data_IF_816078726082
#
_entry.id   IF_816078726082
#
_cell.length_a   1.000
_cell.length_b   1.000
_cell.length_c   1.000
_cell.angle_alpha   90.00
_cell.angle_beta   90.00
_cell.angle_gamma   90.00
#
_symmetry.space_group_name_H-M   'P 1'
#
loop_
_entity.id
_entity.type
_entity.pdbx_description
1 polymer ?
#
# COMPACT_ATOMS: atom_id res chain seq x y z
N UNK A 1 -6.46 2.85 24.73
CA UNK A 1 -6.55 4.46 23.24
C UNK A 1 -8.06 4.90 22.68
N UNK A 2 -7.92 5.54 23.13
CA UNK A 2 -9.45 6.34 22.61
C UNK A 2 -9.56 6.83 21.51
N UNK A 3 -8.72 7.56 21.13
CA UNK A 3 -8.67 8.44 19.59
C UNK A 3 -7.49 8.16 18.36
N UNK A 4 -7.46 7.94 17.59
CA UNK A 4 -6.23 7.68 16.97
C UNK A 4 -7.07 8.00 15.65
N UNK A 5 -5.59 8.88 14.55
CA UNK A 5 -5.71 9.81 13.84
C UNK A 5 -4.56 9.16 12.69
N UNK A 6 -4.56 8.89 11.26
CA UNK A 6 -3.97 8.51 10.36
C UNK A 6 -3.10 9.48 9.83
N UNK A 7 -2.06 9.20 9.58
CA UNK A 7 -0.75 10.42 9.41
C UNK A 7 -1.62 10.94 7.94
N UNK A 8 -1.19 12.16 7.29
CA UNK A 8 -1.71 12.43 6.39
C UNK A 8 -0.46 12.46 5.45
N UNK A 9 0.19 12.14 5.69
CA UNK A 9 1.70 11.52 4.61
C UNK A 9 1.55 9.51 4.18
N UNK A 10 0.55 9.06 4.60
CA UNK A 10 0.22 7.81 4.24
C UNK A 10 -0.71 7.70 3.09
N UNK A 11 -0.45 7.03 2.31
CA UNK A 11 -1.37 6.80 0.87
C UNK A 11 -1.95 5.14 1.19
N UNK A 12 -3.20 5.13 0.95
CA UNK A 12 -3.18 3.99 0.99
C UNK A 12 -3.81 3.01 -0.61
N UNK A 13 -3.69 2.11 -0.81
CA UNK A 13 -4.45 1.10 -2.08
C UNK A 13 -5.02 0.26 -1.42
N UNK A 14 -6.63 -0.10 -1.77
CA UNK A 14 -6.74 -1.28 -1.55
C UNK A 14 -6.96 -2.18 -2.61
N UNK A 15 -6.93 -3.72 -1.90
CA UNK A 15 -6.76 -4.69 -2.35
C UNK A 15 -7.87 -5.25 -3.51
N UNK A 16 -8.61 -6.21 -4.59
CA UNK A 16 -9.62 -6.79 -4.49
C UNK A 16 -9.79 -7.98 -3.47
N UNK A 17 -8.65 -8.63 -3.17
CA UNK A 17 -9.04 -9.14 -2.24
C UNK A 17 -8.88 -9.02 -0.76
N UNK A 18 -9.41 -7.74 -0.67
CA UNK A 18 -9.81 -6.93 0.50
C UNK A 18 -8.49 -6.61 1.83
N UNK A 19 -7.54 -6.74 0.89
CA UNK A 19 -6.10 -6.46 1.79
C UNK A 19 -5.66 -4.87 0.91
N UNK A 20 -4.76 -4.38 1.69
CA UNK A 20 -4.13 -3.20 1.42
C UNK A 20 -2.51 -2.66 1.20
N UNK A 21 -2.11 -2.17 0.55
CA UNK A 21 -1.22 -1.73 0.76
C UNK A 21 -0.84 0.20 1.10
N UNK A 22 -0.27 0.04 2.61
CA UNK A 22 0.57 1.82 2.38
C UNK A 22 1.32 2.29 2.31
N UNK A 23 1.63 3.32 1.91
CA UNK A 23 2.70 4.10 1.35
C UNK A 23 3.35 5.60 2.31
N UNK A 24 4.18 4.92 2.99
CA UNK A 24 4.67 6.66 3.66
C UNK A 24 5.52 7.23 2.83
N UNK A 25 4.44 8.43 2.59
CA UNK A 25 5.30 9.41 1.34
C UNK A 25 6.80 9.64 1.48
N UNK A 26 6.79 10.31 2.72
CA UNK A 26 8.04 10.47 3.54
C UNK A 26 8.81 9.90 3.71
N UNK A 27 9.12 8.31 3.96
CA UNK A 27 10.02 7.33 3.96
C UNK A 27 10.25 6.89 2.34
N UNK A 28 9.11 6.90 1.85
CA UNK A 28 9.03 5.55 0.52
C UNK A 28 9.14 4.12 1.13
N UNK A 29 8.53 3.97 2.42
CA UNK A 29 8.30 2.25 2.97
C UNK A 29 6.92 2.32 2.39
N UNK A 30 6.69 0.82 2.27
CA UNK A 30 5.57 0.59 2.05
C UNK A 30 5.47 -0.68 3.21
N UNK A 31 4.06 -1.00 3.42
CA UNK A 31 3.22 -2.05 4.44
C UNK A 31 2.47 -3.21 3.50
N UNK A 32 2.06 -3.89 3.62
CA UNK A 32 0.95 -4.70 3.09
C UNK A 32 -0.14 -4.98 4.47
N UNK A 33 -1.17 -5.34 4.37
CA UNK A 33 -2.13 -5.50 5.33
C UNK A 33 -2.85 -6.48 4.78
N UNK A 34 -2.99 -7.71 5.47
CA UNK A 34 -4.43 -8.17 5.46
C UNK A 34 -5.59 -7.88 5.32
N UNK A 35 -6.68 -8.44 5.17
CA UNK A 35 -7.93 -8.27 5.05
C UNK A 35 -8.47 -7.66 6.56
N UNK A 36 -8.20 -8.63 7.56
CA UNK A 36 -8.62 -7.69 9.46
C UNK A 36 -7.64 -6.52 9.24
N UNK A 37 -6.77 -6.60 8.93
CA UNK A 37 -5.85 -5.07 9.32
C UNK A 37 -6.59 -4.11 8.53
N UNK A 38 -6.85 -4.25 7.15
CA UNK A 38 -7.40 -3.26 6.34
C UNK A 38 -8.93 -2.62 7.03
N UNK A 39 -9.68 -3.55 7.71
CA UNK A 39 -11.02 -3.82 8.30
C UNK A 39 -10.56 -2.40 9.43
N UNK A 40 -9.94 -2.83 10.25
CA UNK A 40 -9.38 -2.35 11.38
C UNK A 40 -9.31 -0.85 10.81
N UNK A 41 -8.34 -0.24 9.36
CA UNK A 41 -7.86 0.96 9.42
C UNK A 41 -8.57 1.68 8.94
N UNK A 42 -9.16 0.87 8.05
CA UNK A 42 -10.44 1.73 7.74
C UNK A 42 -11.41 2.37 8.38
N UNK A 43 -11.85 2.01 9.26
CA UNK A 43 -12.48 2.04 10.86
C UNK A 43 -12.28 3.35 11.83
N UNK A 44 -10.66 2.78 11.59
CA UNK A 44 -9.70 4.11 12.00
C UNK A 44 -9.52 5.35 11.67
N UNK A 45 -9.60 5.36 10.05
CA UNK A 45 -9.86 6.73 9.25
C UNK A 45 -10.58 7.06 9.37
N UNK A 46 -11.78 6.76 9.30
CA UNK A 46 -13.37 6.73 9.02
C UNK A 46 -14.25 7.18 10.19
N UNK A 47 -13.93 6.84 11.31
CA UNK A 47 -14.79 6.90 12.85
C UNK A 47 -13.09 7.64 13.98
N UNK A 48 -11.81 7.40 13.82
CA UNK A 48 -10.73 7.69 14.74
C UNK A 48 -11.11 6.75 15.61
N UNK A 49 -12.45 5.97 15.80
CA UNK A 49 -11.91 5.48 17.41
C UNK A 49 -11.85 4.01 17.25
N UNK A 50 -10.74 3.48 18.40
CA UNK A 50 -10.47 2.26 18.67
C UNK A 50 -11.47 1.02 18.97
N UNK A 51 -12.20 1.56 19.32
CA UNK A 51 -12.87 0.65 20.42
C UNK A 51 -14.33 0.31 19.22
N UNK A 52 -14.78 1.31 18.42
CA UNK A 52 -15.54 0.74 16.87
C UNK A 52 -15.21 0.23 16.37
N UNK A 53 -13.93 -0.04 15.74
CA UNK A 53 -12.71 -0.96 14.83
C UNK A 53 -13.32 -2.34 15.56
N UNK A 54 -12.96 -2.50 16.73
CA UNK A 54 -12.99 -3.61 17.14
C UNK A 54 -14.07 -4.63 17.13
N UNK A 55 -15.62 -3.52 17.38
CA UNK A 55 -16.94 -3.86 17.62
C UNK A 55 -17.07 -4.25 16.28
N UNK A 56 -16.72 -3.46 15.05
CA UNK A 56 -16.89 -3.89 13.49
C UNK A 56 -16.18 -5.08 12.89
N UNK A 57 -15.05 -5.75 13.58
CA UNK A 57 -14.35 -6.98 13.18
C UNK A 57 -15.03 -7.82 13.86
N UNK A 58 -15.67 -7.56 15.31
CA UNK A 58 -16.45 -8.90 16.01
C UNK A 58 -17.22 -9.16 15.29
N UNK A 59 -18.35 -8.09 14.77
CA UNK A 59 -19.38 -8.55 13.69
C UNK A 59 -19.01 -9.09 12.63
N UNK A 60 -18.01 -8.98 12.09
CA UNK A 60 -17.93 -9.75 10.78
C UNK A 60 -17.18 -11.14 11.25
N UNK A 61 -16.33 -11.69 12.19
CA UNK A 61 -16.15 -12.50 12.58
C UNK A 61 -16.23 -13.19 13.57
N UNK A 62 -17.55 -13.46 14.03
CA UNK A 62 -18.21 -13.94 15.00
C UNK A 62 -18.02 -15.28 16.17
N UNK A 63 -17.23 -16.13 14.78
CA UNK A 63 -16.43 -17.05 15.53
C UNK A 63 -15.17 -16.91 16.73
N UNK A 64 -14.40 -15.49 16.25
CA UNK A 64 -13.26 -15.00 17.06
C UNK A 64 -13.56 -14.34 18.20
N UNK A 65 -12.81 -14.67 19.14
CA UNK A 65 -13.09 -14.27 20.66
C UNK A 65 -12.66 -13.04 20.34
N UNK A 66 -13.63 -11.87 20.79
CA UNK A 66 -14.09 -10.77 20.94
C UNK A 66 -12.42 -10.18 21.78
N UNK A 67 -12.09 -10.47 22.48
CA UNK A 67 -10.65 -10.27 23.47
C UNK A 67 -9.42 -10.69 22.77
N UNK A 68 -8.81 -11.36 22.00
CA UNK A 68 -8.14 -11.66 20.81
C UNK A 68 -8.17 -10.68 19.91
N UNK A 69 -9.33 -10.00 19.19
CA UNK A 69 -9.42 -9.01 18.06
C UNK A 69 -9.20 -8.07 18.35
N UNK A 70 -9.24 -7.71 20.45
CA UNK A 70 -9.04 -6.70 20.50
C UNK A 70 -7.25 -6.38 20.94
N UNK A 71 -7.03 -7.42 21.66
CA UNK A 71 -5.39 -7.39 21.51
C UNK A 71 -4.61 -7.60 20.26
N UNK A 72 -5.16 -8.29 19.22
CA UNK A 72 -4.67 -8.09 17.97
C UNK A 72 -4.48 -6.56 17.35
N UNK A 73 -5.57 -6.10 17.34
CA UNK A 73 -5.75 -4.48 17.18
C UNK A 73 -5.07 -3.60 17.68
N UNK A 74 -4.95 -3.84 19.13
CA UNK A 74 -3.86 -3.04 20.15
C UNK A 74 -2.57 -2.84 19.72
N UNK A 75 -2.01 -4.74 19.25
CA UNK A 75 -0.44 -4.49 18.72
C UNK A 75 -0.10 -4.02 17.58
N UNK A 76 -1.64 -4.24 16.36
CA UNK A 76 -1.47 -3.13 14.89
C UNK A 76 -1.15 -1.90 15.34
N UNK A 77 -2.17 -1.23 16.46
CA UNK A 77 -1.95 0.66 16.63
C UNK A 77 -0.86 0.66 17.12
N UNK A 78 -0.41 -0.20 17.37
CA UNK A 78 1.00 0.34 18.15
C UNK A 78 2.25 0.07 17.51
N UNK A 79 2.43 -0.69 16.91
CA UNK A 79 3.40 -1.25 15.23
C UNK A 79 3.01 -0.20 14.92
N UNK A 80 1.77 0.61 13.78
CA UNK A 80 1.09 1.35 13.18
C UNK A 80 2.20 3.07 13.67
N UNK A 81 1.68 3.18 15.43
CA UNK A 81 2.25 4.33 15.87
C UNK A 81 3.61 4.06 15.77
N UNK A 82 4.08 3.36 16.10
CA UNK A 82 5.91 3.04 16.36
C UNK A 82 6.39 3.32 14.76
N UNK A 83 5.85 3.20 13.80
CA UNK A 83 6.18 3.46 12.23
C UNK A 83 5.86 5.49 11.92
N UNK A 84 4.90 5.62 12.96
CA UNK A 84 4.73 7.00 12.41
C UNK A 84 3.69 6.98 11.41
N UNK A 85 2.65 6.18 11.26
CA UNK A 85 1.53 6.26 10.41
C UNK A 85 0.54 6.11 11.16
N UNK A 86 -0.21 5.86 12.26
CA UNK A 86 -1.06 6.36 13.08
C UNK A 86 -0.41 7.26 13.96
N UNK A 87 -1.55 8.12 14.59
CA UNK A 87 -1.20 8.95 15.73
C UNK A 87 -2.17 9.07 16.88
N UNK A 88 -2.27 8.09 18.35
CA UNK A 88 -2.66 7.98 19.28
C UNK A 88 -3.13 9.57 19.71
N UNK A 89 -4.19 9.82 20.06
CA UNK A 89 -4.67 11.25 21.09
C UNK A 89 -5.28 10.61 21.97
N UNK A 90 -4.33 11.43 23.58
CA UNK A 90 -4.64 11.01 24.63
C UNK A 90 -5.91 11.84 24.76
N UNK A 91 -6.91 10.92 25.73
CA UNK A 91 -8.20 11.72 26.13
C UNK A 91 -8.06 12.85 26.49
N UNK A 92 -8.38 13.96 26.02
CA UNK A 92 -7.86 15.24 26.86
C UNK A 92 -8.66 15.50 27.51
N UNK A 93 -8.00 15.51 29.23
CA UNK A 93 -8.42 15.69 30.26
C UNK A 93 -8.71 17.01 29.72
N UNK A 94 -10.61 17.28 30.05
CA UNK A 94 -10.93 18.22 30.23
C UNK A 94 -10.42 18.73 31.60
N UNK A 95 -9.42 20.22 32.02
CA UNK A 95 -9.44 20.58 33.64
C UNK A 95 -10.43 20.31 34.17
N UNK A 96 -10.73 20.04 35.00
CA UNK A 96 -11.72 19.29 35.72
C UNK A 96 -11.75 21.26 36.35
N UNK A 97 -13.08 21.97 36.31
CA UNK A 97 -12.86 23.15 36.36
C UNK A 97 -12.69 23.01 37.98
N UNK A 98 -11.49 23.90 38.29
CA UNK A 98 -11.12 24.30 39.52
C UNK A 98 -11.72 25.11 39.94
N UNK A 99 -13.19 25.22 40.94
CA UNK A 99 -14.16 26.13 41.96
C UNK A 99 -15.31 26.46 41.28
N UNK A 100 -16.03 25.42 41.88
CA UNK A 100 -17.44 25.75 42.48
C UNK A 100 -17.43 25.02 43.76
N UNK A 101 -16.79 25.34 44.65
CA UNK A 101 -17.85 25.47 46.27
C UNK A 101 -18.52 25.92 46.23
N UNK A 102 -20.12 25.13 46.43
CA UNK A 102 -21.12 26.04 46.55
C UNK A 102 -21.36 24.78 47.49
N UNK A 103 -21.98 25.30 49.15
CA UNK A 103 -22.00 24.52 50.12
C UNK A 103 -23.38 23.74 50.42
N UNK A 104 -23.70 22.66 51.54
CA UNK A 104 -24.52 21.70 52.26
C UNK A 104 -25.58 22.06 52.05
N UNK A 105 -26.89 21.66 51.93
CA UNK A 105 -28.00 21.24 53.28
C UNK A 105 -29.17 20.29 52.40
N UNK A 106 -29.72 19.45 52.83
CA UNK A 106 -29.56 17.97 54.21
C UNK A 106 -30.35 17.17 53.31
N UNK A 107 -30.41 16.10 53.64
CA UNK A 107 -31.08 14.99 53.77
C UNK A 107 -32.46 15.15 53.94
N UNK A 108 -33.42 14.21 53.00
CA UNK A 108 -34.75 14.02 53.22
C UNK A 108 -34.42 12.02 52.81
N UNK A 109 -35.06 11.77 53.76
CA UNK A 109 -35.09 10.10 53.16
C UNK A 109 -36.43 10.01 52.39
N UNK A 110 -36.51 7.89 52.30
CA UNK A 110 -37.38 7.56 52.10
C UNK A 110 -37.46 6.88 50.33
N UNK A 111 -38.04 5.90 50.21
CA UNK A 111 -37.33 4.53 49.88
C UNK A 111 -37.20 3.71 48.84
N UNK A 112 -36.33 2.78 48.49
CA UNK A 112 -36.25 1.51 47.60
C UNK A 112 -37.82 0.51 47.37
N UNK A 113 -37.99 0.33 46.35
CA UNK A 113 -38.77 -0.81 46.42
C UNK A 113 -38.40 -1.90 45.79
N UNK A 114 -37.67 -2.97 46.65
CA UNK A 114 -37.92 -4.37 47.03
C UNK A 114 -38.65 -5.12 45.95
N UNK A 115 -37.85 -6.52 45.28
CA UNK A 115 -38.85 -7.53 44.19
C UNK A 115 -38.89 -7.65 43.61
N UNK A 116 -38.23 -8.35 42.36
CA UNK A 116 -38.80 -10.39 43.38
C UNK A 116 -37.99 -11.09 42.57
N UNK A 117 -37.20 -12.05 43.28
CA UNK A 117 -36.45 -13.34 42.33
C UNK A 117 -37.70 -14.29 42.48
N UNK A 118 -37.97 -15.28 41.40
CA UNK A 118 -38.33 -16.79 41.43
C UNK A 118 -38.44 -16.86 40.06
N UNK A 119 -38.88 -17.96 40.05
CA UNK A 119 -37.62 -19.46 40.35
C UNK A 119 -37.36 -20.17 38.88
N UNK A 120 -35.97 -21.38 39.16
CA UNK A 120 -36.18 -22.43 38.30
C UNK A 120 -37.16 -22.89 37.84
N UNK A 121 -36.58 -23.40 36.56
CA UNK A 121 -37.13 -24.53 35.45
C UNK A 121 -35.85 -25.51 34.92
N UNK A 122 -35.81 -26.92 36.08
CA UNK A 122 -34.99 -28.10 35.02
C UNK A 122 -35.64 -28.60 33.78
N UNK A 123 -34.44 -28.96 33.50
CA UNK A 123 -35.18 -30.73 32.39
C UNK A 123 -34.51 -30.31 31.16
N UNK A 124 -33.54 -31.11 30.00
CA UNK A 124 -33.96 -32.34 30.66
C UNK A 124 -32.23 -33.07 29.49
N UNK A 125 -31.74 -33.39 29.87
CA UNK A 125 -31.25 -34.70 28.70
C UNK A 125 -31.95 -35.73 28.04
N UNK A 126 -31.48 -36.04 26.74
CA UNK A 126 -31.32 -37.22 26.66
C UNK A 126 -30.05 -37.81 25.44
N UNK A 127 -29.30 -38.84 26.46
CA UNK A 127 -28.31 -39.24 25.85
C UNK A 127 -28.65 -40.42 24.08
N UNK A 128 -27.34 -40.03 23.78
CA UNK A 128 -27.16 -41.47 23.13
C UNK A 128 -27.87 -41.70 21.41
N UNK A 129 -27.37 -41.37 20.35
CA UNK A 129 -27.29 -42.39 19.08
C UNK A 129 -25.96 -42.64 18.39
N UNK A 130 -25.17 -43.40 18.37
CA UNK A 130 -24.13 -43.98 17.81
C UNK A 130 -25.06 -44.00 15.64
N UNK A 131 -24.48 -43.07 14.98
CA UNK A 131 -24.37 -43.69 14.02
C UNK A 131 -22.50 -43.30 13.68
N UNK A 132 -21.33 -44.53 13.50
CA UNK A 132 -21.56 -45.01 12.54
C UNK A 132 -20.84 -44.60 10.83
N UNK A 133 -19.73 -44.40 11.12
CA UNK A 133 -18.59 -44.85 9.81
C UNK A 133 -19.28 -44.15 8.16
N UNK A 134 -18.89 -43.08 7.65
CA UNK A 134 -18.50 -43.25 6.30
C UNK A 134 -17.52 -42.48 6.44
N UNK A 135 -16.07 -42.84 6.03
CA UNK A 135 -14.55 -42.39 5.73
C UNK A 135 -14.76 -42.05 3.94
N UNK A 136 -14.75 -40.62 3.58
CA UNK A 136 -13.70 -40.40 2.11
C UNK A 136 -12.65 -41.64 1.98
N UNK A 137 -12.81 -41.67 0.90
CA UNK A 137 -11.51 -42.33 0.37
C UNK A 137 -10.26 -41.55 0.12
N UNK A 138 -9.18 -41.88 0.47
CA UNK A 138 -8.38 -41.63 0.19
C UNK A 138 -7.66 -41.61 -1.59
N UNK A 139 -8.40 -40.68 -2.33
CA UNK A 139 -8.13 -40.90 -3.93
C UNK A 139 -6.40 -40.47 -3.93
N UNK A 140 -5.89 -41.04 -4.42
CA UNK A 140 -4.18 -41.24 -4.59
C UNK A 140 -3.75 -39.34 -5.06
N UNK A 141 -3.10 -39.52 -4.53
CA UNK A 141 -2.05 -37.72 -4.93
C UNK A 141 -0.75 -38.74 -5.95
N UNK A 142 -0.99 -38.18 -7.63
CA UNK A 142 0.03 -38.72 -8.03
C UNK A 142 1.39 -38.27 -7.49
N UNK A 143 2.31 -39.27 -7.50
CA UNK A 143 3.89 -38.50 -6.77
C UNK A 143 4.29 -37.11 -7.54
N UNK A 144 4.97 -36.25 -6.99
CA UNK A 144 5.30 -35.19 -7.48
C UNK A 144 6.35 -35.16 -8.63
N UNK A 145 5.85 -35.13 -9.72
CA UNK A 145 6.72 -35.16 -10.62
C UNK A 145 7.76 -33.94 -10.25
N UNK A 146 8.85 -34.35 -9.77
CA UNK A 146 10.20 -33.77 -9.42
C UNK A 146 10.82 -33.16 -11.16
N UNK A 147 10.23 -31.70 -11.21
CA UNK A 147 10.45 -30.74 -12.36
C UNK A 147 12.23 -30.65 -11.94
N UNK A 148 13.12 -30.83 -13.29
CA UNK A 148 14.43 -31.59 -12.62
C UNK A 148 14.39 -29.53 -12.69
N UNK A 149 15.78 -29.14 -11.95
CA UNK A 149 16.04 -27.89 -11.38
C UNK A 149 17.12 -27.32 -12.18
N UNK A 150 16.92 -28.02 -13.76
CA UNK A 150 18.01 -27.59 -14.48
C UNK A 150 17.08 -27.06 -15.32
N UNK A 151 15.98 -26.99 -15.77
CA UNK A 151 15.33 -26.61 -16.86
C UNK A 151 14.64 -24.78 -16.42
N UNK A 152 14.96 -24.19 -15.21
CA UNK A 152 14.67 -23.37 -14.55
C UNK A 152 15.47 -21.55 -14.72
N UNK A 153 16.68 -21.94 -15.48
CA UNK A 153 17.31 -20.87 -15.92
C UNK A 153 17.62 -19.97 -17.36
N UNK A 154 15.95 -19.67 -17.84
CA UNK A 154 15.75 -18.88 -18.95
C UNK A 154 16.47 -17.46 -18.49
N UNK A 155 17.87 -17.47 -19.07
CA UNK A 155 18.51 -16.19 -18.71
C UNK A 155 17.72 -15.34 -20.43
N UNK A 156 16.50 -14.75 -19.69
CA UNK A 156 15.73 -13.79 -20.26
C UNK A 156 16.96 -12.17 -20.73
N UNK A 157 18.16 -12.64 -21.33
CA UNK A 157 18.63 -11.81 -22.16
C UNK A 157 17.87 -11.48 -23.64
N UNK A 158 17.17 -10.43 -23.71
CA UNK A 158 15.97 -10.17 -25.04
C UNK A 158 17.50 -9.41 -25.67
N UNK A 159 17.65 -10.93 -27.02
CA UNK A 159 18.43 -10.81 -28.02
C UNK A 159 18.10 -8.86 -28.70
N UNK A 160 19.04 -8.19 -28.52
CA UNK A 160 18.85 -7.16 -28.81
C UNK A 160 18.61 -6.83 -30.83
N UNK A 161 17.42 -6.49 -30.79
CA UNK A 161 16.86 -6.00 -32.08
C UNK A 161 17.65 -5.03 -32.21
N UNK A 162 19.30 -5.21 -32.88
CA UNK A 162 19.80 -3.93 -34.00
C UNK A 162 18.85 -3.58 -34.86
N UNK A 163 18.64 -2.47 -34.53
CA UNK A 163 18.37 -1.09 -35.44
C UNK A 163 19.53 -0.97 -36.09
N UNK A 164 19.74 -1.23 -37.17
CA UNK A 164 21.25 -1.61 -37.74
C UNK A 164 21.37 -0.09 -38.43
N UNK A 165 20.93 1.02 -38.49
CA UNK A 165 20.54 2.26 -39.33
C UNK A 165 20.84 3.52 -38.91
N UNK A 166 20.33 4.22 -37.62
CA UNK A 166 20.74 5.41 -37.28
C UNK A 166 22.04 6.03 -36.27
N UNK A 167 22.56 6.40 -37.12
CA UNK A 167 24.37 7.06 -36.79
C UNK A 167 23.78 8.68 -36.90
N UNK A 168 22.78 8.74 -36.88
CA UNK A 168 22.37 10.16 -36.69
C UNK A 168 22.62 10.94 -36.05
N UNK A 169 22.55 12.62 -35.88
CA UNK A 169 22.80 13.66 -34.72
C UNK A 169 21.77 13.61 -33.87
N UNK A 170 20.59 13.15 -34.08
CA UNK A 170 19.13 12.94 -33.34
C UNK A 170 19.24 12.22 -32.52
N UNK A 171 20.18 10.75 -32.57
CA UNK A 171 20.24 9.25 -32.15
C UNK A 171 21.44 9.81 -30.72
N UNK A 172 22.28 10.66 -31.77
CA UNK A 172 23.50 10.79 -30.12
C UNK A 172 23.27 11.71 -29.65
N UNK A 173 22.34 12.87 -29.57
CA UNK A 173 21.36 14.09 -28.68
C UNK A 173 20.52 12.86 -28.05
N UNK A 174 19.57 12.27 -28.19
CA UNK A 174 18.84 11.29 -28.02
C UNK A 174 19.51 10.31 -26.72
N UNK A 175 20.78 9.66 -26.58
CA UNK A 175 20.89 8.89 -26.18
C UNK A 175 22.21 9.84 -24.76
N UNK A 176 23.05 11.20 -25.22
CA UNK A 176 23.35 11.72 -23.96
C UNK A 176 21.95 12.65 -23.44
N UNK A 177 21.10 13.02 -23.57
CA UNK A 177 20.09 13.18 -22.72
C UNK A 177 19.18 11.84 -21.85
N UNK A 178 19.45 11.33 -22.73
CA UNK A 178 18.92 9.95 -21.48
C UNK A 178 20.04 9.65 -20.66
N UNK A 179 21.08 9.92 -20.67
CA UNK A 179 22.29 9.25 -19.98
C UNK A 179 22.39 10.56 -18.68
N UNK A 180 22.12 11.75 -19.11
CA UNK A 180 22.25 12.85 -18.11
C UNK A 180 20.64 12.78 -17.32
N UNK A 181 19.60 12.33 -17.81
CA UNK A 181 18.27 12.21 -17.00
C UNK A 181 18.72 11.14 -15.93
N UNK A 182 19.45 10.14 -16.64
CA UNK A 182 19.54 8.91 -15.97
C UNK A 182 20.89 9.17 -14.29
N UNK A 183 21.37 9.40 -14.94
CA UNK A 183 22.62 10.28 -13.73
C UNK A 183 21.79 10.90 -12.91
N UNK A 184 20.94 12.35 -13.50
CA UNK A 184 20.10 13.25 -12.46
C UNK A 184 18.95 12.18 -11.79
N UNK A 185 18.50 10.80 -12.33
CA UNK A 185 17.57 10.44 -11.17
C UNK A 185 17.86 9.11 -9.95
N UNK A 186 19.95 8.99 -10.40
CA UNK A 186 20.19 8.25 -9.40
C UNK A 186 20.95 8.89 -8.64
N UNK A 187 21.09 10.44 -8.43
CA UNK A 187 21.05 11.27 -7.67
C UNK A 187 19.81 11.42 -6.96
N UNK A 188 19.19 11.77 -7.91
CA UNK A 188 17.55 12.08 -7.01
C UNK A 188 17.50 10.91 -6.26
N UNK A 189 17.22 9.85 -6.37
CA UNK A 189 16.99 9.16 -5.72
C UNK A 189 17.64 8.32 -4.01
N UNK A 190 18.80 8.92 -4.34
CA UNK A 190 19.41 9.19 -2.86
C UNK A 190 18.74 10.30 -1.96
N UNK A 191 17.88 11.32 -2.15
CA UNK A 191 17.05 11.91 -1.53
C UNK A 191 16.22 11.26 -0.75
N UNK A 192 14.89 11.69 0.10
CA UNK A 192 13.97 10.89 0.60
C UNK A 192 12.91 11.55 -0.38
N UNK A 193 11.91 10.19 -0.32
CA UNK A 193 10.68 10.25 -1.79
C UNK A 193 9.98 12.04 -1.59
N UNK A 194 9.76 12.23 -0.48
CA UNK A 194 8.74 13.85 -0.07
C UNK A 194 10.01 14.14 -1.23
N UNK A 195 10.90 14.61 -1.54
CA UNK A 195 11.92 15.49 -2.07
C UNK A 195 12.04 15.13 -3.70
N UNK A 196 11.99 13.80 -3.98
CA UNK A 196 11.71 13.24 -5.28
C UNK A 196 10.28 13.83 -6.14
N UNK A 197 9.44 13.30 -4.91
CA UNK A 197 7.77 13.86 -5.43
C UNK A 197 7.97 15.44 -5.36
N UNK A 198 8.51 16.29 -4.64
CA UNK A 198 8.72 17.66 -4.78
C UNK A 198 9.13 18.19 -5.69
N UNK A 199 10.39 17.45 -5.81
CA UNK A 199 10.98 18.12 -7.28
C UNK A 199 10.14 17.53 -8.35
N UNK A 200 9.51 16.39 -8.96
CA UNK A 200 8.91 15.89 -9.84
C UNK A 200 8.02 17.16 -10.05
N UNK A 201 7.18 17.55 -8.88
CA UNK A 201 5.67 18.49 -9.35
C UNK A 201 6.84 19.77 -9.60
N UNK A 202 7.53 20.35 -8.90
CA UNK A 202 7.97 21.58 -9.05
C UNK A 202 8.54 21.55 -10.55
N UNK A 203 9.45 20.74 -11.11
CA UNK A 203 10.16 20.79 -12.79
C UNK A 203 8.54 20.42 -13.55
N UNK A 204 7.26 19.89 -13.19
CA UNK A 204 6.09 19.43 -14.06
C UNK A 204 5.33 21.10 -13.88
N UNK A 205 5.47 22.04 -12.79
CA UNK A 205 4.37 22.90 -12.56
C UNK A 205 5.34 23.90 -13.35
N UNK A 206 6.29 23.93 -13.16
CA UNK A 206 7.53 25.68 -13.45
C UNK A 206 8.34 25.20 -14.51
N UNK A 207 8.68 23.98 -15.16
CA UNK A 207 9.69 24.19 -16.12
C UNK A 207 8.47 23.47 -18.12
N UNK A 208 7.54 22.44 -17.47
CA UNK A 208 7.17 21.48 -18.43
C UNK A 208 5.97 22.78 -19.12
N UNK A 209 5.65 22.62 -20.47
CA UNK A 209 4.88 23.49 -20.76
C UNK A 209 3.86 23.21 -21.62
N UNK A 210 3.72 21.75 -21.92
CA UNK A 210 3.03 20.59 -23.16
C UNK A 210 3.01 19.50 -22.46
N UNK A 211 1.70 18.89 -22.51
CA UNK A 211 1.61 17.17 -22.33
C UNK A 211 2.32 16.54 -23.07
N UNK A 212 2.73 15.25 -22.90
CA UNK A 212 3.42 14.73 -23.54
C UNK A 212 2.44 13.21 -24.49
N UNK A 213 2.49 13.21 -24.95
CA UNK A 213 1.92 12.05 -26.05
C UNK A 213 2.70 10.85 -25.46
N UNK A 214 1.41 9.53 -25.36
CA UNK A 214 2.04 8.38 -25.24
C UNK A 214 3.47 8.01 -26.20
N UNK A 215 3.33 8.13 -27.31
CA UNK A 215 5.17 7.99 -28.46
C UNK A 215 5.76 8.91 -27.85
N UNK A 216 5.87 10.12 -27.44
CA UNK A 216 6.92 11.09 -26.69
C UNK A 216 7.40 10.19 -25.77
N UNK A 217 6.63 9.93 -24.84
CA UNK A 217 7.07 9.29 -23.75
C UNK A 217 7.65 7.53 -23.19
N UNK A 218 7.21 7.28 -24.83
CA UNK A 218 7.50 5.58 -25.36
C UNK A 218 9.18 5.50 -25.56
N UNK A 219 9.23 7.20 -26.52
CA UNK A 219 10.47 7.33 -27.32
C UNK A 219 11.43 7.93 -26.03
N UNK A 220 11.18 8.60 -24.64
CA UNK A 220 11.98 9.07 -23.84
C UNK A 220 12.41 7.96 -23.18
N UNK A 221 11.41 6.81 -22.33
CA UNK A 221 11.73 5.74 -21.67
C UNK A 221 12.88 4.39 -23.06
N UNK A 222 12.29 4.42 -23.89
CA UNK A 222 13.82 3.93 -24.88
C UNK A 222 15.04 4.61 -24.84
N UNK A 223 15.41 6.19 -25.42
CA UNK A 223 16.79 6.43 -24.71
C UNK A 223 17.00 6.67 -23.81
N UNK A 224 16.37 6.26 -22.24
CA UNK A 224 17.04 6.12 -21.01
C UNK A 224 17.42 4.79 -21.00
N UNK A 225 16.37 3.77 -21.25
CA UNK A 225 16.77 2.03 -21.60
C UNK A 225 18.39 2.33 -22.10
N UNK A 226 18.55 2.86 -23.75
CA UNK A 226 19.50 2.67 -24.22
C UNK A 226 20.89 2.94 -23.50
N UNK A 227 20.38 4.60 -22.59
CA UNK A 227 21.48 4.42 -21.76
C UNK A 227 21.88 3.46 -20.70
N UNK A 228 21.26 3.30 -20.02
CA UNK A 228 20.88 2.30 -18.90
C UNK A 228 21.55 1.16 -19.34
N UNK A 229 21.83 1.09 -20.69
CA UNK A 229 22.62 -0.43 -21.04
C UNK A 229 24.36 -0.15 -20.42
N UNK A 230 24.91 1.49 -19.87
CA UNK A 230 26.07 1.64 -20.33
C UNK A 230 26.45 1.91 -18.30
N UNK A 231 25.18 1.49 -17.90
CA UNK A 231 25.25 1.27 -16.09
C UNK A 231 25.82 0.36 -15.69
N UNK A 232 26.19 0.11 -14.95
CA UNK A 232 27.07 -0.87 -14.16
C UNK A 232 26.29 -1.77 -13.25
N UNK A 233 24.97 -0.88 -13.10
CA UNK A 233 24.24 -1.69 -12.19
C UNK A 233 22.74 -2.36 -12.77
N UNK A 234 21.97 -2.87 -12.20
CA UNK A 234 20.49 -3.03 -12.98
C UNK A 234 19.94 -1.84 -12.80
N UNK A 235 19.59 -1.22 -13.74
CA UNK A 235 18.21 -0.14 -13.44
C UNK A 235 17.13 -0.38 -13.30
N UNK A 236 16.46 -0.10 -11.94
CA UNK A 236 15.39 -0.50 -11.67
C UNK A 236 14.25 0.30 -11.85
N UNK A 237 12.99 -0.48 -11.72
CA UNK A 237 11.82 0.57 -12.50
C UNK A 237 11.40 2.12 -12.16
N UNK A 238 11.89 2.51 -10.66
CA UNK A 238 12.10 3.89 -10.10
C UNK A 238 13.16 4.37 -10.69
N UNK A 239 14.19 4.24 -11.00
CA UNK A 239 15.29 4.54 -11.89
C UNK A 239 14.92 4.97 -13.36
N UNK A 240 14.61 4.44 -14.11
CA UNK A 240 14.07 3.96 -15.18
C UNK A 240 12.57 5.47 -15.56
N UNK A 241 11.93 5.38 -14.43
CA UNK A 241 10.49 5.91 -14.40
C UNK A 241 11.09 7.44 -14.64
N UNK A 242 11.81 7.78 -13.16
CA UNK A 242 12.70 9.48 -13.21
C UNK A 242 13.30 9.78 -14.44
N UNK A 243 14.14 9.14 -15.12
CA UNK A 243 14.89 9.40 -15.49
C UNK A 243 14.13 9.60 -17.01
N UNK A 244 13.14 8.69 -17.23
CA UNK A 244 12.25 9.52 -18.15
C UNK A 244 11.38 10.19 -18.34
N UNK A 245 10.97 10.55 -16.92
CA UNK A 245 10.36 12.10 -16.59
C UNK A 245 11.75 13.22 -16.61
N UNK A 246 13.00 12.94 -16.43
CA UNK A 246 13.88 13.69 -16.87
C UNK A 246 14.30 14.12 -18.30
N UNK A 247 14.30 13.09 -19.04
CA UNK A 247 14.31 13.45 -20.61
C UNK A 247 13.10 14.19 -21.04
N UNK A 248 11.41 13.97 -20.58
CA UNK A 248 10.47 14.74 -20.76
C UNK A 248 10.59 16.01 -20.66
N UNK A 249 11.15 16.66 -19.15
CA UNK A 249 11.38 17.80 -18.57
C UNK A 249 12.56 18.36 -19.28
N UNK A 250 13.51 17.90 -20.23
CA UNK A 250 14.30 18.37 -20.87
C UNK A 250 14.09 19.09 -22.13
N UNK A 251 12.85 18.41 -22.48
CA UNK A 251 12.37 18.64 -23.61
C UNK A 251 10.99 19.01 -23.37
N UNK A 252 10.90 19.91 -22.21
CA UNK A 252 9.54 20.38 -21.45
C UNK A 252 8.22 19.95 -21.87
N UNK A 253 8.55 19.09 -21.95
CA UNK A 253 7.05 17.94 -22.00
C UNK A 253 6.72 17.29 -20.74
N UNK A 254 5.76 17.84 -20.05
CA UNK A 254 5.09 16.91 -18.86
C UNK A 254 4.02 15.56 -18.67
N UNK A 255 4.89 14.49 -17.69
CA UNK A 255 4.00 13.09 -17.43
C UNK A 255 3.90 13.11 -16.54
N UNK A 256 2.95 11.95 -16.07
CA UNK A 256 2.55 11.96 -14.47
C UNK A 256 3.16 10.65 -14.39
N UNK A 257 3.87 10.92 -12.92
CA UNK A 257 5.01 9.79 -12.26
C UNK A 257 4.14 9.06 -11.57
N UNK A 258 3.89 7.39 -11.51
CA UNK A 258 2.94 6.83 -10.57
C UNK A 258 4.34 6.11 -9.85
N UNK A 259 3.33 5.39 -8.98
CA UNK A 259 3.88 4.56 -7.97
C UNK A 259 2.83 3.69 -7.84
N UNK A 260 2.99 2.61 -7.82
CA UNK A 260 1.91 1.35 -7.74
C UNK A 260 2.24 0.07 -7.05
N UNK A 261 1.28 -0.87 -7.01
CA UNK A 261 1.36 -2.13 -6.39
C UNK A 261 0.94 -3.28 -7.04
N UNK A 262 1.24 -4.10 -7.05
CA UNK A 262 0.81 -5.69 -7.60
C UNK A 262 0.39 -6.95 -6.42
N UNK A 263 -0.62 -7.46 -6.00
CA UNK A 263 -1.07 -7.85 -5.10
C UNK A 263 -0.48 -9.54 -4.95
N UNK A 264 -0.18 -9.82 -6.17
CA UNK A 264 0.36 -11.41 -6.02
C UNK A 264 1.80 -11.92 -7.16
N UNK A 265 2.58 -12.06 -6.74
CA UNK A 265 2.86 -11.18 -5.27
C UNK A 265 3.42 -9.91 -5.20
N UNK A 266 3.45 -9.57 -3.68
CA UNK A 266 3.27 -7.89 -3.39
C UNK A 266 4.86 -7.42 -4.15
N UNK A 267 4.66 -6.60 -5.34
CA UNK A 267 5.20 -5.89 -6.15
C UNK A 267 5.12 -4.84 -6.10
N UNK A 268 6.48 -3.76 -6.17
CA UNK A 268 6.31 -2.09 -6.18
C UNK A 268 6.85 -2.09 -7.61
N UNK A 269 6.10 -0.97 -8.10
CA UNK A 269 6.58 -0.43 -9.00
C UNK A 269 6.08 0.65 -9.82
N UNK A 270 7.10 1.14 -10.55
CA UNK A 270 7.31 2.92 -10.83
C UNK A 270 7.29 3.20 -12.39
N UNK A 271 6.42 3.95 -12.73
CA UNK A 271 6.29 4.31 -14.47
C UNK A 271 5.52 5.54 -14.51
N UNK A 272 5.45 5.71 -16.07
CA UNK A 272 5.40 7.28 -16.12
C UNK A 272 3.96 7.22 -16.90
N UNK A 273 3.16 8.26 -17.33
CA UNK A 273 1.49 8.12 -17.74
C UNK A 273 1.80 9.26 -18.68
N UNK A 274 1.38 9.25 -19.66
CA UNK A 274 1.15 10.60 -20.85
C UNK A 274 -0.61 9.97 -21.29
N UNK A 275 -1.25 11.36 -21.14
CA UNK A 275 -2.63 11.30 -21.38
C UNK A 275 -3.73 9.80 -21.01
N UNK A 276 -2.98 10.05 -19.68
CA UNK A 276 -3.77 8.59 -19.15
C UNK A 276 -3.41 7.20 -19.35
N UNK A 277 -2.34 6.93 -20.53
CA UNK A 277 -1.69 5.90 -20.86
C UNK A 277 -0.63 5.93 -20.08
N UNK A 278 -0.29 4.61 -19.25
CA UNK A 278 0.45 3.69 -18.64
C UNK A 278 2.01 3.37 -20.05
N UNK A 279 3.13 4.52 -19.81
CA UNK A 279 4.04 3.65 -20.02
C UNK A 279 4.96 2.93 -19.36
N UNK A 280 4.97 1.71 -20.07
CA UNK A 280 5.76 0.53 -19.65
C UNK A 280 6.20 -0.28 -20.90
N UNK A 281 6.82 -1.27 -20.40
CA UNK A 281 7.33 -2.52 -21.71
C UNK A 281 5.68 -3.58 -21.19
N UNK A 282 5.41 -3.93 -22.15
CA UNK A 282 3.83 -4.81 -22.21
C UNK A 282 4.50 -6.03 -21.68
N UNK A 283 5.96 -6.55 -21.89
CA UNK A 283 6.71 -7.69 -21.88
C UNK A 283 7.23 -8.01 -20.71
N UNK A 284 7.56 -7.52 -19.71
CA UNK A 284 8.09 -6.95 -17.96
C UNK A 284 7.24 -8.00 -17.38
N UNK A 285 6.08 -8.03 -17.42
CA UNK A 285 5.05 -8.91 -16.21
C UNK A 285 3.94 -9.25 -16.54
N UNK A 286 3.86 -10.76 -16.56
CA UNK A 286 2.29 -10.81 -17.50
C UNK A 286 1.38 -10.61 -16.42
N UNK A 287 0.52 -9.52 -16.84
CA UNK A 287 -1.09 -9.44 -17.07
C UNK A 287 -1.72 -9.48 -15.29
N UNK A 288 -0.29 -8.35 -14.63
CA UNK A 288 -0.98 -7.98 -13.13
C UNK A 288 -1.16 -6.63 -13.17
N UNK A 289 -2.52 -6.14 -13.30
CA UNK A 289 -2.83 -4.62 -13.18
C UNK A 289 -2.10 -4.25 -12.61
N UNK A 290 -0.52 -3.27 -12.08
CA UNK A 290 -0.50 -2.79 -11.25
C UNK A 290 -1.37 -0.79 -10.89
N UNK A 291 -1.68 -1.16 -9.71
CA UNK A 291 -2.49 -0.47 -8.94
C UNK A 291 -1.95 1.08 -8.19
N UNK A 292 -2.27 1.87 -8.85
CA UNK A 292 -1.49 3.01 -8.53
C UNK A 292 -1.97 3.60 -7.08
N UNK A 293 -0.78 4.02 -6.14
CA UNK A 293 -0.60 4.50 -4.83
C UNK A 293 -0.60 5.66 -4.79
N UNK A 294 0.02 6.57 -5.71
CA UNK A 294 1.19 7.54 -5.35
C UNK A 294 0.82 8.35 -7.09
N UNK A 295 0.38 9.38 -7.81
CA UNK A 295 0.31 9.95 -8.61
C UNK A 295 1.19 11.30 -8.41
N UNK A 296 2.50 11.81 -9.14
CA UNK A 296 3.03 13.07 -9.14
C UNK A 296 2.54 13.81 -10.69
N UNK A 297 2.38 15.17 -10.39
CA UNK A 297 1.88 16.02 -11.59
C UNK A 297 2.26 17.12 -11.37
#
# INVERSE_FOLDING_TARGET
>A
MTRLSVSEYVRESASPHGGSVLLDVRSGHCFAMNSMAHTLWQEWHRSGNFDSAVLVLAGRYPDLQRDRIREDACRLADNLISLGLLTAHAPSRTPAAAGQRTYPYPAADAPLPTAERAPLTAGRRPDSRRSASHAPSQGDVPPATEVPLDAAQMTMAAEPVWDEGDRSLRGAVTAVLGLFALLGALLLIRLPLRSVSRTVSWIAGTWCRREATPEQASASLAAVRRAAWWYPGRAACLELSLATLGVLALTRRRGVWCIGTADDPYRFHAWVEAQGVAIASPDEYGSTEFRRVLSVS
#
